data_IF_395928854746
#
_entry.id   IF_395928854746
#
_cell.length_a   1.000
_cell.length_b   1.000
_cell.length_c   1.000
_cell.angle_alpha   90.00
_cell.angle_beta   90.00
_cell.angle_gamma   90.00
#
_symmetry.space_group_name_H-M   'P 1'
#
loop_
_entity.id
_entity.type
_entity.pdbx_description
1 polymer ?
#
# COMPACT_ATOMS: atom_id res chain seq x y z
N UNK A 1 -24.42 1.38 -137.04
CA UNK A 1 -24.75 1.83 -136.07
C UNK A 1 -25.14 0.75 -135.15
N UNK A 2 -25.25 0.95 -133.34
CA UNK A 2 -24.12 1.63 -132.63
C UNK A 2 -23.82 0.19 -131.50
N UNK A 3 -22.28 0.60 -131.50
CA UNK A 3 -21.70 0.30 -130.21
C UNK A 3 -22.10 0.83 -128.80
N UNK A 4 -21.78 0.03 -127.73
CA UNK A 4 -21.50 0.56 -126.55
C UNK A 4 -22.43 -0.13 -125.27
N UNK A 5 -21.74 -0.23 -124.75
CA UNK A 5 -20.56 -0.50 -123.51
C UNK A 5 -20.77 -1.44 -122.52
N UNK A 6 -19.80 -2.19 -122.25
CA UNK A 6 -19.73 -2.90 -120.72
C UNK A 6 -18.89 -1.52 -119.85
N UNK A 7 -18.84 -1.29 -118.65
CA UNK A 7 -17.73 -1.36 -118.04
C UNK A 7 -18.09 -0.76 -116.21
N UNK A 8 -17.81 -1.40 -115.36
CA UNK A 8 -17.63 -0.18 -114.48
C UNK A 8 -18.64 -0.06 -113.39
N UNK A 9 -18.51 -0.82 -112.17
CA UNK A 9 -19.08 -1.06 -110.72
C UNK A 9 -18.29 -2.19 -109.72
N UNK A 10 -17.24 -2.04 -109.69
CA UNK A 10 -16.37 -3.23 -108.66
C UNK A 10 -15.33 -3.31 -108.20
N UNK A 11 -15.04 -1.80 -107.70
CA UNK A 11 -13.50 -1.35 -106.93
C UNK A 11 -14.00 -0.58 -105.98
N UNK A 12 -14.85 -0.56 -104.83
CA UNK A 12 -14.83 0.03 -103.36
C UNK A 12 -14.97 -0.85 -102.17
N UNK A 13 -14.73 -2.15 -102.33
CA UNK A 13 -14.75 -2.74 -100.94
C UNK A 13 -13.46 -3.54 -100.54
N UNK A 14 -12.59 -3.23 -101.69
CA UNK A 14 -10.96 -3.76 -101.06
C UNK A 14 -10.51 -2.68 -99.93
N UNK A 15 -10.45 -1.82 -99.76
CA UNK A 15 -10.01 -0.63 -98.78
C UNK A 15 -10.70 -0.76 -97.85
N UNK A 16 -12.10 -0.57 -97.46
CA UNK A 16 -12.60 -0.90 -96.31
C UNK A 16 -11.93 -1.91 -95.38
N UNK A 17 -11.57 -3.01 -95.99
CA UNK A 17 -11.34 -4.35 -95.33
C UNK A 17 -9.54 -3.95 -94.39
N UNK A 18 -8.86 -3.49 -95.73
CA UNK A 18 -7.40 -3.15 -95.15
C UNK A 18 -7.26 -2.32 -94.07
N UNK A 19 -8.57 -1.08 -94.33
CA UNK A 19 -8.83 0.00 -92.81
C UNK A 19 -9.60 -0.76 -91.49
N UNK A 20 -10.11 -1.88 -91.95
CA UNK A 20 -10.75 -2.57 -90.71
C UNK A 20 -9.83 -3.67 -90.37
N UNK A 21 -8.45 -3.81 -91.04
CA UNK A 21 -7.38 -4.54 -90.28
C UNK A 21 -6.45 -3.64 -89.41
N UNK A 22 -6.47 -2.87 -90.09
CA UNK A 22 -5.33 -1.84 -89.29
C UNK A 22 -5.75 -1.30 -87.73
N UNK A 23 -7.63 -0.88 -88.31
CA UNK A 23 -8.58 -0.61 -86.75
C UNK A 23 -8.02 -1.82 -85.95
N UNK A 24 -8.31 -2.81 -85.77
CA UNK A 24 -8.47 -3.92 -85.36
C UNK A 24 -7.12 -4.53 -84.42
N UNK A 25 -5.79 -4.02 -85.75
CA UNK A 25 -4.24 -4.38 -85.03
C UNK A 25 -4.44 -3.43 -83.92
N UNK A 26 -5.17 -1.80 -84.23
CA UNK A 26 -4.90 -0.85 -83.30
C UNK A 26 -5.29 -1.11 -81.83
N UNK A 27 -6.70 -1.18 -82.28
CA UNK A 27 -7.41 -1.67 -80.41
C UNK A 27 -6.58 -2.80 -79.82
N UNK A 28 -6.24 -3.48 -81.08
CA UNK A 28 -5.42 -5.06 -80.29
C UNK A 28 -4.45 -4.37 -79.32
N UNK A 29 -3.53 -3.55 -80.07
CA UNK A 29 -2.24 -2.51 -79.37
C UNK A 29 -3.13 -2.04 -78.11
N UNK A 30 -4.07 -1.35 -77.72
CA UNK A 30 -4.47 -0.36 -77.08
C UNK A 30 -5.07 -1.48 -75.61
N UNK A 31 -5.78 -2.49 -76.15
CA UNK A 31 -6.07 -3.79 -75.13
C UNK A 31 -4.69 -4.64 -74.48
N UNK A 32 -3.74 -4.35 -75.22
CA UNK A 32 -2.72 -5.19 -74.64
C UNK A 32 -2.47 -3.81 -73.40
N UNK A 33 -2.27 -2.79 -73.77
CA UNK A 33 -1.69 -1.42 -73.08
C UNK A 33 -2.33 -1.62 -71.80
N UNK A 34 -3.95 -1.44 -71.98
CA UNK A 34 -4.56 -1.20 -70.97
C UNK A 34 -4.42 -2.46 -70.12
N UNK A 35 -4.06 -3.63 -70.20
CA UNK A 35 -3.92 -4.98 -69.60
C UNK A 35 -2.48 -4.76 -69.12
N UNK A 36 -1.49 -4.25 -69.34
CA UNK A 36 -0.66 -4.06 -68.27
C UNK A 36 -0.59 -2.83 -67.09
N UNK A 37 -1.70 -2.03 -68.12
CA UNK A 37 -1.98 -0.91 -67.00
C UNK A 37 -3.11 -1.08 -65.61
N UNK A 38 -3.65 -2.23 -65.85
CA UNK A 38 -4.19 -2.71 -65.09
C UNK A 38 -3.91 -3.93 -64.19
N UNK A 39 -2.71 -4.43 -64.98
CA UNK A 39 -1.57 -5.03 -63.48
C UNK A 39 -1.12 -4.43 -63.19
N UNK A 40 -0.56 -3.31 -63.68
CA UNK A 40 0.17 -2.14 -62.91
C UNK A 40 -0.24 -1.56 -61.63
N UNK A 41 -1.50 -1.55 -62.07
CA UNK A 41 -2.62 -0.55 -60.30
C UNK A 41 -2.62 -1.74 -59.69
N UNK A 42 -2.48 -3.47 -60.25
CA UNK A 42 -2.87 -4.50 -59.24
C UNK A 42 -1.48 -4.35 -58.15
N UNK A 43 -0.52 -4.50 -58.59
CA UNK A 43 0.70 -3.82 -57.90
C UNK A 43 0.88 -2.73 -56.89
N UNK A 44 0.01 -1.47 -57.33
CA UNK A 44 0.28 -0.51 -56.36
C UNK A 44 -0.70 -0.61 -55.52
N UNK A 45 -1.93 -1.46 -55.31
CA UNK A 45 -2.26 -1.69 -53.95
C UNK A 45 -1.79 -2.69 -53.32
N UNK A 46 -1.07 -3.86 -53.96
CA UNK A 46 -0.53 -4.81 -52.91
C UNK A 46 1.15 -3.83 -52.17
N UNK A 47 1.03 -2.72 -52.88
CA UNK A 47 2.32 -1.86 -52.32
C UNK A 47 1.46 -0.94 -50.98
N UNK A 48 0.04 -0.50 -51.48
CA UNK A 48 -0.17 0.20 -50.33
C UNK A 48 -0.54 -0.38 -49.21
N UNK A 49 -1.09 -1.62 -49.52
CA UNK A 49 -1.11 -3.00 -48.25
C UNK A 49 -0.09 -3.03 -47.75
N UNK A 50 0.99 -3.07 -48.29
CA UNK A 50 2.21 -3.27 -47.24
C UNK A 50 3.07 -1.80 -46.79
N UNK A 51 2.48 -0.95 -46.89
CA UNK A 51 3.07 0.18 -46.52
C UNK A 51 1.61 0.58 -45.21
N UNK A 52 0.44 0.50 -45.27
CA UNK A 52 -0.45 0.51 -44.46
C UNK A 52 0.25 -0.88 -43.28
N UNK A 53 0.28 -1.66 -43.43
CA UNK A 53 0.96 -2.64 -42.50
C UNK A 53 2.12 -2.19 -41.96
N UNK A 54 2.95 -1.88 -42.33
CA UNK A 54 4.49 -1.37 -42.19
C UNK A 54 4.30 0.20 -41.60
N UNK A 55 3.00 1.20 -41.38
CA UNK A 55 2.63 1.73 -40.56
C UNK A 55 2.04 1.45 -39.28
N UNK A 56 1.37 0.37 -39.02
CA UNK A 56 0.92 -0.34 -38.33
C UNK A 56 1.69 -0.69 -37.25
N UNK A 57 3.03 -1.64 -37.67
CA UNK A 57 3.95 -1.83 -37.11
C UNK A 57 5.20 -0.98 -36.53
N UNK A 58 5.29 0.15 -37.39
CA UNK A 58 5.67 1.62 -36.66
C UNK A 58 5.14 3.03 -34.93
N UNK A 59 3.61 2.25 -35.42
CA UNK A 59 3.12 2.65 -34.83
C UNK A 59 2.97 1.82 -33.30
N UNK A 60 3.09 0.72 -33.56
CA UNK A 60 3.06 0.04 -32.32
C UNK A 60 4.34 0.33 -31.56
N UNK A 61 5.31 0.10 -32.66
CA UNK A 61 6.71 0.48 -31.36
C UNK A 61 6.88 1.69 -31.13
N UNK A 62 6.37 2.65 -31.64
CA UNK A 62 6.00 4.24 -31.02
C UNK A 62 5.65 4.24 -29.54
N UNK A 63 4.38 3.59 -29.81
CA UNK A 63 3.51 3.09 -28.46
C UNK A 63 4.57 2.41 -27.22
N UNK A 64 4.99 1.00 -28.10
CA UNK A 64 5.68 0.56 -26.94
C UNK A 64 6.95 1.42 -26.29
N UNK A 65 7.82 2.13 -27.35
CA UNK A 65 9.09 3.50 -26.41
C UNK A 65 8.62 4.41 -26.21
N UNK A 66 7.11 5.07 -25.98
CA UNK A 66 6.62 5.79 -25.06
C UNK A 66 6.51 4.62 -23.54
N UNK A 67 5.98 3.53 -24.10
CA UNK A 67 5.60 3.04 -22.13
C UNK A 67 7.07 3.08 -21.67
N UNK A 68 8.13 2.47 -22.60
CA UNK A 68 9.42 2.47 -21.90
C UNK A 68 9.90 3.56 -21.17
N UNK A 69 9.95 4.76 -22.00
CA UNK A 69 10.37 5.76 -21.80
C UNK A 69 9.64 6.48 -20.26
N UNK A 70 7.85 6.09 -20.40
CA UNK A 70 7.43 6.88 -19.10
C UNK A 70 7.87 5.57 -17.77
N UNK A 71 8.00 4.67 -17.92
CA UNK A 71 8.54 3.28 -17.46
C UNK A 71 10.15 3.66 -16.56
N UNK A 72 11.21 4.23 -17.76
CA UNK A 72 12.26 4.77 -17.41
C UNK A 72 12.19 6.24 -17.01
N UNK A 73 11.38 6.86 -16.89
CA UNK A 73 11.28 8.21 -16.06
C UNK A 73 10.50 7.56 -14.21
N UNK A 74 9.72 6.60 -14.20
CA UNK A 74 9.61 6.19 -13.04
C UNK A 74 10.62 5.31 -12.03
N UNK A 75 11.10 5.04 -13.07
CA UNK A 75 12.67 3.97 -12.19
C UNK A 75 13.55 5.49 -11.91
N UNK A 76 13.39 6.22 -12.76
CA UNK A 76 14.77 7.67 -11.93
C UNK A 76 14.14 8.29 -10.91
N UNK A 77 12.76 8.28 -10.90
CA UNK A 77 12.26 9.12 -9.59
C UNK A 77 12.72 7.89 -8.53
N UNK A 78 12.19 6.42 -8.52
CA UNK A 78 12.75 5.53 -7.73
C UNK A 78 14.20 5.47 -7.30
N UNK A 79 15.08 5.78 -7.85
CA UNK A 79 16.34 5.89 -8.26
C UNK A 79 16.41 7.29 -6.97
N UNK A 80 16.22 8.61 -7.33
CA UNK A 80 16.44 9.54 -6.81
C UNK A 80 15.93 9.40 -5.67
N UNK A 81 14.87 8.95 -5.10
CA UNK A 81 13.99 8.72 -3.87
C UNK A 81 14.83 7.28 -2.89
N UNK A 82 15.41 6.61 -3.42
CA UNK A 82 16.78 5.98 -2.73
C UNK A 82 17.65 6.27 -2.44
N UNK A 83 18.56 6.95 -2.90
CA UNK A 83 19.78 7.59 -3.16
C UNK A 83 19.48 8.60 -1.73
N UNK A 84 18.29 9.34 -1.52
CA UNK A 84 17.63 10.17 -0.62
C UNK A 84 17.57 9.77 0.70
N UNK A 85 16.91 8.12 0.89
CA UNK A 85 16.75 7.70 1.40
C UNK A 85 18.35 7.02 2.28
N UNK A 86 19.44 6.53 1.37
CA UNK A 86 20.86 6.03 1.55
C UNK A 86 21.36 7.38 2.83
N UNK A 87 21.30 8.31 2.05
CA UNK A 87 22.13 9.36 2.41
C UNK A 87 21.30 9.53 3.75
N UNK A 88 20.47 10.07 4.14
CA UNK A 88 19.87 9.78 5.57
C UNK A 88 20.46 8.89 6.40
N UNK A 89 20.54 7.36 5.78
CA UNK A 89 20.78 6.64 6.50
C UNK A 89 22.21 6.63 6.72
N UNK A 90 23.00 7.25 6.00
CA UNK A 90 24.55 7.37 6.17
C UNK A 90 24.69 8.63 7.13
N UNK A 91 23.97 9.31 7.11
CA UNK A 91 24.02 10.70 8.44
C UNK A 91 23.82 10.15 9.36
N UNK A 92 22.80 8.87 9.89
CA UNK A 92 21.91 8.71 11.00
C UNK A 92 23.51 7.47 11.62
N UNK A 93 23.82 6.63 10.80
CA UNK A 93 24.71 5.93 11.18
C UNK A 93 26.26 6.62 11.61
N UNK A 94 26.41 7.84 10.90
CA UNK A 94 27.48 8.36 11.20
C UNK A 94 27.88 8.57 12.84
N UNK A 95 26.30 9.59 12.86
CA UNK A 95 25.86 9.96 14.25
C UNK A 95 26.02 8.92 15.70
N UNK A 96 25.65 8.01 15.09
CA UNK A 96 26.01 6.60 15.58
C UNK A 96 27.17 6.44 16.43
N UNK A 97 27.70 6.18 15.39
CA UNK A 97 29.54 5.94 15.48
C UNK A 97 30.03 7.10 16.53
N UNK A 98 29.87 8.56 15.96
CA UNK A 98 30.33 9.59 17.00
C UNK A 98 30.24 9.41 18.67
N UNK A 99 28.63 9.01 18.80
CA UNK A 99 28.22 8.68 19.91
C UNK A 99 29.26 7.48 20.69
N UNK A 100 29.15 5.89 20.08
CA UNK A 100 29.85 5.39 20.56
C UNK A 100 31.45 6.18 20.74
N UNK A 101 32.09 6.60 19.80
CA UNK A 101 33.40 7.11 19.64
C UNK A 101 33.55 7.72 21.12
N UNK A 102 32.69 8.95 21.19
CA UNK A 102 32.45 9.81 22.53
C UNK A 102 32.54 9.06 24.07
N UNK A 103 31.64 8.05 24.02
CA UNK A 103 31.46 7.07 24.66
C UNK A 103 33.02 6.84 25.26
N UNK A 104 33.74 5.69 24.62
CA UNK A 104 34.91 5.51 24.80
C UNK A 104 35.67 6.04 24.80
N UNK A 105 35.91 7.54 24.43
CA UNK A 105 36.28 8.51 24.90
C UNK A 105 36.61 9.09 26.73
N UNK A 106 35.17 8.86 26.76
CA UNK A 106 34.83 9.16 28.05
C UNK A 106 34.49 8.33 29.10
N UNK A 107 34.51 6.64 28.48
CA UNK A 107 35.23 5.32 29.69
C UNK A 107 36.95 5.39 29.91
N UNK A 108 37.28 5.49 29.21
CA UNK A 108 38.78 6.04 29.12
C UNK A 108 39.46 7.08 30.18
N UNK A 109 38.68 8.83 29.65
CA UNK A 109 38.98 9.59 30.80
C UNK A 109 38.38 9.33 32.29
N UNK A 110 37.01 7.59 32.53
CA UNK A 110 36.43 8.01 34.05
C UNK A 110 37.34 6.79 34.22
N UNK A 111 37.67 6.19 33.61
CA UNK A 111 38.80 4.90 34.29
C UNK A 111 40.45 5.67 34.72
N UNK A 112 41.20 7.10 34.27
CA UNK A 112 41.93 7.56 34.39
C UNK A 112 41.70 8.24 35.78
N UNK A 113 40.32 9.57 35.45
CA UNK A 113 40.14 10.84 36.66
C UNK A 113 39.23 10.56 37.71
N UNK A 114 38.36 9.14 37.52
CA UNK A 114 37.23 8.48 38.18
C UNK A 114 36.13 9.90 38.50
N UNK A 115 36.17 11.01 38.10
CA UNK A 115 35.53 12.16 38.23
C UNK A 115 34.14 11.54 38.35
N UNK A 116 33.15 12.70 39.13
CA UNK A 116 31.63 12.17 39.62
C UNK A 116 31.42 12.80 38.05
N UNK A 117 32.06 14.10 37.08
CA UNK A 117 30.84 14.82 36.10
C UNK A 117 31.22 14.19 34.90
N UNK A 118 32.26 13.05 34.36
CA UNK A 118 32.48 12.20 33.75
C UNK A 118 31.39 11.57 33.99
N UNK A 119 31.29 10.70 35.27
CA UNK A 119 30.00 9.51 35.04
C UNK A 119 28.80 10.00 34.49
N UNK A 120 28.57 11.16 35.02
CA UNK A 120 27.35 12.05 34.70
C UNK A 120 27.13 12.07 33.13
N UNK A 121 27.68 12.52 32.45
CA UNK A 121 28.45 13.14 31.10
C UNK A 121 27.81 10.93 30.26
N UNK A 122 28.82 10.42 30.58
CA UNK A 122 28.75 8.73 30.26
C UNK A 122 27.35 8.43 30.10
N UNK A 123 26.49 8.66 31.49
CA UNK A 123 25.20 8.23 31.77
C UNK A 123 24.02 8.83 30.53
N UNK A 124 24.18 10.22 30.47
CA UNK A 124 23.61 11.07 29.20
C UNK A 124 24.23 10.21 28.26
N UNK A 125 24.89 10.07 27.27
CA UNK A 125 25.29 9.68 25.86
C UNK A 125 25.08 8.49 26.32
N UNK A 126 25.40 7.58 27.01
CA UNK A 126 24.39 5.87 27.04
C UNK A 126 23.22 6.51 26.82
N UNK A 127 22.60 6.94 27.16
CA UNK A 127 20.66 7.16 26.98
C UNK A 127 20.56 7.78 25.73
N UNK A 128 21.56 8.90 25.01
CA UNK A 128 20.88 9.09 23.82
C UNK A 128 21.47 8.19 22.75
N UNK A 129 22.09 6.82 23.39
CA UNK A 129 22.61 5.86 22.44
C UNK A 129 21.67 4.99 22.62
N UNK A 130 21.33 4.57 23.37
CA UNK A 130 20.09 3.73 23.86
C UNK A 130 18.66 4.47 22.76
N UNK A 131 18.27 5.88 22.96
CA UNK A 131 17.39 6.08 22.54
C UNK A 131 17.28 6.35 21.01
N UNK A 132 18.57 6.54 20.03
CA UNK A 132 18.66 5.84 19.07
C UNK A 132 18.16 4.55 18.35
N UNK A 133 18.78 3.60 19.39
CA UNK A 133 18.72 2.09 18.87
C UNK A 133 17.39 1.46 19.46
N UNK A 134 16.83 2.24 20.45
CA UNK A 134 15.14 1.94 20.50
C UNK A 134 14.07 2.26 19.32
N UNK A 135 14.65 3.80 18.81
CA UNK A 135 13.93 4.56 17.29
C UNK A 135 14.31 3.57 16.38
N UNK A 136 15.22 3.13 15.91
CA UNK A 136 15.50 1.82 14.95
C UNK A 136 14.78 0.31 15.35
N UNK A 137 15.06 0.05 16.78
CA UNK A 137 14.28 -1.52 16.79
C UNK A 137 12.04 -1.04 16.79
N UNK A 138 12.07 0.04 17.10
CA UNK A 138 10.63 0.58 16.85
C UNK A 138 10.15 0.52 15.48
N UNK A 139 10.96 0.91 14.55
CA UNK A 139 10.79 1.28 13.29
C UNK A 139 11.01 -0.02 12.45
N UNK A 140 12.26 -1.15 12.99
CA UNK A 140 12.15 -2.44 12.82
C UNK A 140 10.70 -3.31 13.06
N UNK A 141 10.27 -3.11 13.85
CA UNK A 141 8.99 -3.54 14.34
C UNK A 141 8.23 -2.75 13.77
N UNK A 142 7.58 -1.71 13.23
CA UNK A 142 6.83 -1.39 12.58
C UNK A 142 6.91 -1.68 11.19
N UNK A 143 8.37 -2.02 10.56
CA UNK A 143 8.37 -2.30 9.01
C UNK A 143 8.02 -4.30 8.73
N UNK A 144 8.23 -4.58 10.05
CA UNK A 144 7.91 -6.62 10.00
C UNK A 144 6.16 -6.58 10.33
N UNK A 145 5.37 -5.47 10.72
CA UNK A 145 3.73 -5.51 11.00
C UNK A 145 3.58 -6.51 11.58
N UNK A 146 4.72 -7.39 12.62
CA UNK A 146 4.20 -8.29 13.70
C UNK A 146 3.76 -7.29 15.04
N UNK A 147 2.69 -7.45 15.45
CA UNK A 147 2.33 -7.39 16.61
C UNK A 147 3.20 -8.20 17.68
N UNK A 148 4.53 -7.46 17.98
CA UNK A 148 5.61 -8.33 18.72
C UNK A 148 5.23 -7.52 20.35
N UNK A 149 3.90 -8.37 20.93
CA UNK A 149 3.69 -7.85 22.05
C UNK A 149 5.56 -8.05 22.73
N UNK A 150 6.09 -7.09 23.69
CA UNK A 150 6.49 -7.55 24.71
C UNK A 150 7.35 -8.33 25.08
N UNK A 151 8.47 -9.19 24.67
CA UNK A 151 8.97 -10.53 24.96
C UNK A 151 8.56 -11.36 23.99
N UNK A 152 8.12 -11.29 22.99
CA UNK A 152 7.65 -12.40 21.91
C UNK A 152 6.51 -13.14 22.06
N UNK A 153 5.60 -12.67 23.31
CA UNK A 153 4.38 -13.17 23.46
C UNK A 153 3.29 -13.17 22.53
N UNK A 154 2.48 -14.37 22.25
CA UNK A 154 1.31 -14.49 21.82
C UNK A 154 0.20 -13.03 22.00
N UNK A 155 -0.74 -12.85 21.14
CA UNK A 155 -1.49 -11.89 21.95
C UNK A 155 -2.44 -12.09 22.88
N UNK A 156 -2.22 -13.83 23.22
CA UNK A 156 -3.40 -14.42 24.61
C UNK A 156 -2.43 -14.27 25.79
N UNK A 157 -1.18 -14.10 25.30
CA UNK A 157 -0.41 -14.12 26.96
C UNK A 157 -0.15 -12.61 26.82
N UNK A 158 -0.51 -11.84 26.46
CA UNK A 158 -0.64 -10.44 27.00
C UNK A 158 -2.08 -10.01 27.46
N UNK A 159 -2.71 -10.69 26.63
CA UNK A 159 -4.39 -10.90 27.39
C UNK A 159 -4.36 -11.45 29.17
N UNK A 160 -4.07 -13.03 29.09
CA UNK A 160 -3.78 -13.52 30.29
C UNK A 160 -2.52 -12.76 31.41
N UNK A 161 -1.43 -12.00 30.51
CA UNK A 161 -1.06 -11.32 31.68
C UNK A 161 -1.58 -9.99 32.56
N UNK A 162 -2.24 -8.96 31.32
CA UNK A 162 -2.93 -7.98 31.88
C UNK A 162 -4.39 -8.49 33.02
N UNK A 163 -4.84 -9.62 32.77
CA UNK A 163 -5.84 -10.13 33.18
C UNK A 163 -5.69 -10.77 34.84
N UNK A 164 -4.28 -11.52 34.80
CA UNK A 164 -3.24 -11.46 35.74
C UNK A 164 -2.88 -10.10 36.95
N UNK A 165 -2.30 -9.48 35.82
CA UNK A 165 -1.68 -7.76 36.43
C UNK A 165 -2.82 -7.59 37.23
N UNK A 166 -4.59 -7.16 36.37
CA UNK A 166 -5.68 -6.48 36.95
C UNK A 166 -6.67 -7.28 37.97
N UNK A 167 -6.51 -9.07 38.34
CA UNK A 167 -6.68 -9.91 39.46
C UNK A 167 -6.05 -9.55 40.32
N UNK A 168 -4.80 -9.06 40.50
CA UNK A 168 -3.38 -9.01 41.48
C UNK A 168 -3.70 -7.75 42.24
N UNK A 169 -4.09 -6.36 41.19
CA UNK A 169 -3.92 -5.29 41.87
C UNK A 169 -5.63 -5.19 42.69
N UNK A 170 -6.60 -6.06 42.05
CA UNK A 170 -7.87 -5.99 42.90
C UNK A 170 -7.56 -6.86 44.22
N UNK A 171 -7.04 -7.71 44.58
CA UNK A 171 -6.59 -8.47 45.53
C UNK A 171 -5.79 -7.79 46.41
N UNK A 172 -6.98 -7.42 47.77
CA UNK A 172 -6.91 -6.78 49.24
C UNK A 172 -5.50 -7.74 49.67
N UNK A 173 -4.11 -7.51 49.83
CA UNK A 173 -3.25 -8.41 50.20
C UNK A 173 -3.53 -8.53 52.02
N UNK A 174 -3.56 -6.71 52.61
CA UNK A 174 -3.85 -6.93 54.04
C UNK A 174 -4.90 -5.92 54.37
N UNK A 175 -5.49 -6.76 55.56
CA UNK A 175 -7.12 -6.25 56.15
C UNK A 175 -6.19 -5.21 57.77
N UNK A 176 -6.89 -4.32 57.99
CA UNK A 176 -6.61 -3.55 58.97
C UNK A 176 -7.48 -3.95 59.91
N UNK A 177 -7.42 -4.96 61.02
CA UNK A 177 -7.70 -4.79 62.16
C UNK A 177 -8.68 -3.92 63.25
N UNK A 178 -9.91 -3.83 63.33
CA UNK A 178 -10.33 -3.02 64.33
C UNK A 178 -9.00 -3.05 65.81
N UNK A 179 -8.49 -3.74 66.32
CA UNK A 179 -7.51 -3.42 66.92
C UNK A 179 -6.19 -3.03 66.63
N UNK A 180 -5.89 -1.90 65.27
CA UNK A 180 -5.14 -1.84 64.43
C UNK A 180 -4.03 -2.23 64.11
N UNK A 181 -4.06 -4.19 63.87
CA UNK A 181 -2.94 -4.55 63.68
C UNK A 181 -3.63 -5.11 62.45
N UNK A 182 -2.58 -5.38 61.28
CA UNK A 182 -3.13 -5.90 59.90
C UNK A 182 -2.15 -7.41 59.83
N UNK A 183 -3.16 -7.91 58.94
CA UNK A 183 -2.93 -9.61 58.74
C UNK A 183 -3.57 -9.79 57.71
N UNK A 184 -2.38 -11.04 56.91
CA UNK A 184 -2.88 -11.30 55.63
C UNK A 184 -3.80 -12.94 55.77
N UNK A 185 -4.20 -13.18 56.88
CA UNK A 185 -4.89 -14.40 57.10
C UNK A 185 -5.89 -14.94 56.67
N UNK A 186 -6.32 -15.61 55.40
CA UNK A 186 -7.69 -15.49 54.72
C UNK A 186 -9.10 -15.39 55.83
N UNK A 187 -8.83 -16.61 56.78
CA UNK A 187 -9.92 -16.80 57.47
C UNK A 187 -10.41 -15.59 58.24
N UNK A 188 -9.51 -14.83 58.56
CA UNK A 188 -9.41 -13.64 59.35
C UNK A 188 -10.21 -12.47 58.44
N UNK A 189 -10.14 -13.18 57.31
CA UNK A 189 -11.00 -11.60 56.45
C UNK A 189 -11.62 -12.12 55.90
N UNK A 190 -12.33 -13.50 56.21
CA UNK A 190 -13.63 -13.72 55.84
C UNK A 190 -14.70 -13.28 56.60
N UNK A 191 -14.09 -13.47 58.36
CA UNK A 191 -14.94 -13.52 59.58
C UNK A 191 -14.96 -11.97 59.56
N UNK A 192 -14.18 -10.80 59.21
CA UNK A 192 -14.34 -9.44 59.07
C UNK A 192 -15.42 -9.11 58.40
N UNK A 193 -15.24 -9.88 57.08
CA UNK A 193 -16.54 -9.22 56.41
C UNK A 193 -17.80 -9.50 56.51
N UNK A 194 -18.03 -10.23 56.82
CA UNK A 194 -18.98 -12.03 57.36
C UNK A 194 -19.52 -10.67 58.37
N UNK A 195 -18.29 -10.42 59.27
CA UNK A 195 -19.41 -9.27 60.73
C UNK A 195 -19.48 -7.97 60.10
N UNK A 196 -18.57 -7.23 59.14
CA UNK A 196 -19.17 -6.12 58.58
C UNK A 196 -20.17 -5.91 57.81
N UNK A 197 -20.83 -7.17 56.86
CA UNK A 197 -22.17 -7.11 55.89
C UNK A 197 -23.03 -7.44 57.26
N UNK A 198 -22.94 -8.16 57.88
CA UNK A 198 -24.01 -8.76 59.02
C UNK A 198 -24.40 -7.19 59.72
N UNK A 199 -23.38 -7.08 60.35
CA UNK A 199 -23.67 -5.30 60.68
C UNK A 199 -24.39 -4.02 60.21
N UNK A 200 -23.99 -4.24 58.93
CA UNK A 200 -24.20 -3.38 58.19
C UNK A 200 -25.89 -3.36 57.32
N UNK A 201 -26.39 -5.04 57.49
CA UNK A 201 -28.01 -5.38 56.90
C UNK A 201 -28.19 -5.68 58.58
N UNK A 202 -27.92 -5.98 59.04
CA UNK A 202 -28.94 -5.74 60.66
C UNK A 202 -28.87 -4.60 61.35
N UNK A 203 -28.89 -3.37 61.10
CA UNK A 203 -29.22 -2.45 61.04
C UNK A 203 -29.77 -1.36 60.29
N UNK A 204 -30.50 -2.24 59.43
CA UNK A 204 -31.27 -1.96 58.48
C UNK A 204 -32.57 -2.63 59.48
N UNK A 205 -33.31 -1.73 60.64
CA UNK A 205 -34.63 -2.10 60.34
C UNK A 205 -35.33 -1.36 59.41
N UNK A 206 -35.84 -2.26 58.53
CA UNK A 206 -36.76 -1.99 57.37
C UNK A 206 -37.90 -1.16 57.97
N UNK A 207 -37.75 0.03 57.59
CA UNK A 207 -38.57 1.35 58.01
C UNK A 207 -39.58 0.87 57.04
N UNK A 208 -40.74 -0.29 57.09
CA UNK A 208 -41.93 -0.34 56.30
C UNK A 208 -42.70 0.54 56.92
N UNK A 209 -42.65 1.74 57.03
CA UNK A 209 -43.34 2.86 57.23
C UNK A 209 -43.26 4.06 55.59
N UNK A 210 -43.97 3.47 55.07
CA UNK A 210 -44.18 4.15 53.66
C UNK A 210 -44.35 3.55 52.18
N UNK A 211 -45.34 1.88 52.47
CA UNK A 211 -45.95 1.44 51.51
C UNK A 211 -47.20 2.08 51.66
N UNK A 212 -47.79 3.10 51.11
CA UNK A 212 -49.02 3.53 50.52
C UNK A 212 -48.49 4.49 49.35
N UNK A 213 -48.87 3.54 48.25
CA UNK A 213 -48.99 4.29 46.84
C UNK A 213 -48.04 5.44 46.33
N UNK A 214 -47.57 4.56 45.34
CA UNK A 214 -46.94 5.22 43.73
C UNK A 214 -46.78 4.18 42.75
N UNK A 215 -47.28 3.98 41.90
CA UNK A 215 -47.25 3.18 40.92
C UNK A 215 -46.39 3.00 40.25
N UNK A 216 -46.18 1.78 39.46
CA UNK A 216 -44.85 0.97 38.44
C UNK A 216 -44.42 2.22 37.83
N UNK A 217 -43.29 2.31 37.71
CA UNK A 217 -42.48 2.33 36.79
C UNK A 217 -41.86 1.42 36.94
N UNK A 218 -41.80 0.71 35.22
CA UNK A 218 -41.32 -0.11 34.84
C UNK A 218 -39.56 0.01 34.29
N UNK A 219 -38.80 -0.46 34.99
CA UNK A 219 -36.83 -0.50 34.69
C UNK A 219 -37.18 -0.80 33.13
N UNK A 220 -36.98 0.54 32.31
CA UNK A 220 -36.50 0.08 30.63
C UNK A 220 -34.91 -0.69 30.35
N UNK A 221 -34.68 -2.06 30.37
CA UNK A 221 -34.19 -2.88 30.13
C UNK A 221 -33.22 -3.15 28.80
N UNK A 222 -33.17 -1.68 28.61
CA UNK A 222 -32.34 -1.28 27.24
C UNK A 222 -30.94 -0.83 27.03
N UNK A 223 -29.66 -1.06 27.80
CA UNK A 223 -29.01 -0.55 27.85
C UNK A 223 -28.22 -1.26 26.60
N UNK A 224 -28.36 -0.87 26.13
CA UNK A 224 -27.45 -0.63 24.03
C UNK A 224 -25.62 -0.41 24.62
N UNK A 225 -25.17 -0.98 23.70
CA UNK A 225 -23.32 -0.73 24.12
C UNK A 225 -23.27 0.83 23.67
N UNK A 226 -22.38 1.58 24.89
CA UNK A 226 -22.02 2.86 24.07
C UNK A 226 -20.40 2.47 22.84
N UNK A 227 -20.96 2.87 21.51
CA UNK A 227 -19.92 3.03 20.20
C UNK A 227 -19.02 4.34 21.14
N UNK A 228 -17.79 3.72 21.39
CA UNK A 228 -16.48 4.03 21.95
C UNK A 228 -16.21 4.85 19.96
N UNK A 229 -16.19 6.57 19.44
CA UNK A 229 -15.20 6.67 18.60
C UNK A 229 -14.10 7.49 19.78
N UNK A 230 -12.85 7.02 18.45
CA UNK A 230 -11.63 7.41 18.74
C UNK A 230 -11.42 9.22 18.56
N UNK A 231 -10.79 9.87 19.45
CA UNK A 231 -10.99 11.55 18.84
C UNK A 231 -9.60 11.75 17.99
N UNK A 232 -10.22 11.91 16.80
CA UNK A 232 -9.30 12.53 16.18
C UNK A 232 -8.51 13.42 16.59
N UNK A 233 -7.24 13.24 16.84
CA UNK A 233 -6.04 14.57 17.15
C UNK A 233 -5.58 15.20 15.90
N UNK A 234 -6.21 16.63 15.99
CA UNK A 234 -5.38 17.56 15.59
C UNK A 234 -4.48 18.69 16.77
#
# INVERSE_FOLDING_TARGET
MSTTDESVHGHKSLGLCEDFATLKQEIAADVKELKREVVDLGRVDTLEQKHDAQKEELDYHRRELLTLQDKNQELQYQLEDLEKRLHCSDIRTKGHQQLEDDIKALEVAQRQAGSLATRRQLTTLRKQLRALDEDKAEYALLQIKQKFYAGGNRVGHLLAHRLCTQATEWRVADLRLPSGTLTCQEELFRHQFERFYSDLYSTEELDHKGMEDHPGEKYDTHRSPREHTPAAAG
#
